data_IF_693342179256
#
_entry.id   IF_693342179256
#
_cell.length_a   1.000
_cell.length_b   1.000
_cell.length_c   1.000
_cell.angle_alpha   90.00
_cell.angle_beta   90.00
_cell.angle_gamma   90.00
#
_symmetry.space_group_name_H-M   'P 1'
#
loop_
_entity.id
_entity.type
_entity.pdbx_description
1 polymer ?
#
# COMPACT_ATOMS: atom_id res chain seq x y z
N UNK A 1 30.18 -10.98 -8.32
CA UNK A 1 29.60 -9.90 -8.57
C UNK A 1 28.76 -9.35 -7.49
N UNK A 2 28.89 -8.12 -7.15
CA UNK A 2 27.53 -7.13 -6.20
C UNK A 2 26.66 -7.83 -6.82
N UNK A 3 25.16 -8.47 -6.57
CA UNK A 3 23.77 -8.29 -6.88
C UNK A 3 23.36 -6.94 -6.73
N UNK A 4 22.64 -5.69 -7.73
CA UNK A 4 22.64 -4.70 -7.96
C UNK A 4 21.31 -4.66 -6.77
N UNK A 5 21.55 -4.50 -5.73
CA UNK A 5 20.59 -4.17 -4.56
C UNK A 5 19.68 -3.49 -5.08
N UNK A 6 18.71 -3.25 -5.70
CA UNK A 6 17.88 -2.64 -5.93
C UNK A 6 17.12 -2.54 -4.89
N UNK A 7 17.53 -1.63 -3.21
CA UNK A 7 17.08 -0.77 -2.44
C UNK A 7 15.75 -0.68 -2.66
N UNK A 8 15.57 -0.95 -0.93
CA UNK A 8 14.23 -0.13 0.03
C UNK A 8 14.09 0.61 -0.50
N UNK A 9 13.08 1.12 -1.12
CA UNK A 9 12.39 2.19 -1.50
C UNK A 9 11.00 2.83 -1.03
N UNK A 10 10.59 3.35 -0.22
CA UNK A 10 9.15 3.83 0.17
C UNK A 10 8.68 4.89 -1.19
N UNK A 11 7.44 4.31 -1.05
CA UNK A 11 6.45 5.11 -1.85
C UNK A 11 5.14 5.75 -1.32
N UNK A 12 4.55 6.73 -1.43
CA UNK A 12 3.47 7.39 -0.43
C UNK A 12 2.24 7.42 -2.03
N UNK A 13 1.25 6.80 -2.42
CA UNK A 13 0.43 7.06 -2.95
C UNK A 13 -0.35 8.40 -2.27
N UNK A 14 -0.82 9.27 -2.74
CA UNK A 14 -1.69 10.17 -2.49
C UNK A 14 -3.05 10.63 -3.23
N UNK A 15 -4.31 10.28 -2.91
CA UNK A 15 -5.67 10.29 -3.94
C UNK A 15 -6.63 10.71 -3.01
N UNK A 16 -7.46 10.55 -4.14
CA UNK A 16 -8.82 10.62 -3.19
C UNK A 16 -9.90 9.56 -2.96
N UNK A 17 -10.91 9.09 -2.25
CA UNK A 17 -11.78 8.16 -2.38
C UNK A 17 -12.75 8.37 -3.01
N UNK A 18 -13.25 7.26 -3.90
CA UNK A 18 -13.51 5.69 -3.55
C UNK A 18 -12.03 5.23 -4.25
N UNK A 19 -11.31 5.97 -4.87
CA UNK A 19 -10.10 5.25 -5.67
C UNK A 19 -8.60 4.73 -4.71
N UNK A 20 -8.21 5.57 -3.48
CA UNK A 20 -7.37 5.10 -2.51
C UNK A 20 -7.50 4.22 -1.91
N UNK A 21 -9.01 4.11 -1.58
CA UNK A 21 -9.46 2.92 -0.46
C UNK A 21 -9.76 1.31 -1.57
N UNK A 22 -9.98 1.88 -2.94
CA UNK A 22 -9.63 0.42 -3.59
C UNK A 22 -8.83 0.06 -3.99
N UNK A 23 -7.72 0.87 -4.49
CA UNK A 23 -6.28 0.66 -4.47
C UNK A 23 -5.53 0.22 -3.68
N UNK A 24 -6.08 -0.12 -2.10
CA UNK A 24 -5.70 -0.06 -1.21
C UNK A 24 -6.23 -1.92 -0.86
N UNK A 25 -7.21 -1.86 -0.81
CA UNK A 25 -8.03 -3.01 -0.93
C UNK A 25 -7.80 -4.07 -1.63
N UNK A 26 -7.02 -3.65 -2.78
CA UNK A 26 -7.03 -4.53 -4.37
C UNK A 26 -5.39 -4.78 -3.88
N UNK A 27 -4.98 -4.24 -3.49
CA UNK A 27 -3.31 -4.93 -3.13
C UNK A 27 -2.73 -5.52 -1.68
N UNK A 28 -4.19 -5.26 -1.02
CA UNK A 28 -4.45 -6.05 0.01
C UNK A 28 -5.07 -7.70 0.17
N UNK A 29 -5.57 -7.86 -0.97
CA UNK A 29 -6.86 -8.33 -1.32
C UNK A 29 -7.99 -8.44 -0.19
N UNK A 30 -7.77 -7.35 0.71
CA UNK A 30 -8.90 -6.89 1.53
C UNK A 30 -9.43 -5.95 1.41
N UNK A 31 -11.20 -6.64 0.92
CA UNK A 31 -12.27 -5.78 1.12
C UNK A 31 -13.18 -4.65 1.81
N UNK A 32 -12.48 -4.87 2.85
CA UNK A 32 -12.81 -4.07 4.60
C UNK A 32 -11.98 -2.73 4.25
N UNK A 33 -11.20 -2.74 3.75
CA UNK A 33 -10.49 -1.64 3.58
C UNK A 33 -10.76 0.00 3.41
N UNK A 34 -11.18 0.90 4.05
CA UNK A 34 -11.82 1.57 3.70
C UNK A 34 -11.29 3.13 4.19
N UNK A 35 -10.52 3.84 3.97
CA UNK A 35 -9.51 4.76 4.37
C UNK A 35 -10.48 5.95 4.60
N UNK A 36 -10.35 6.92 5.78
CA UNK A 36 -11.51 8.15 5.98
C UNK A 36 -9.78 9.16 5.48
N UNK A 37 -10.35 10.54 5.49
CA UNK A 37 -9.53 11.80 5.49
C UNK A 37 -8.51 11.80 6.21
N UNK A 38 -7.31 11.90 5.27
CA UNK A 38 -5.93 11.42 6.20
C UNK A 38 -5.55 10.20 6.83
N UNK A 39 -6.58 9.50 6.87
CA UNK A 39 -5.84 8.06 7.06
C UNK A 39 -4.95 7.37 6.17
N UNK A 40 -3.82 6.55 6.36
CA UNK A 40 -2.98 5.81 5.39
C UNK A 40 -2.70 4.22 5.60
N UNK A 41 -2.78 3.49 5.00
CA UNK A 41 -1.93 2.04 4.68
C UNK A 41 -0.58 1.98 4.94
N UNK A 42 0.39 1.62 5.47
CA UNK A 42 1.55 1.29 5.25
C UNK A 42 1.73 -0.48 4.83
N UNK A 43 2.22 -0.64 3.64
CA UNK A 43 2.19 -1.95 3.78
C UNK A 43 3.70 -2.08 2.46
N UNK A 44 4.05 -3.08 2.91
CA UNK A 44 5.65 -4.41 2.08
C UNK A 44 4.99 -4.46 1.47
N UNK A 45 5.78 -4.17 0.12
CA UNK A 45 5.57 -4.97 -1.47
C UNK A 45 7.20 -5.60 -0.98
N UNK A 46 6.73 -6.81 -1.71
CA UNK A 46 7.99 -8.28 -2.59
C UNK A 46 8.73 -7.78 -3.66
N UNK A 47 8.05 -7.03 -4.46
CA UNK A 47 8.50 -6.44 -5.54
C UNK A 47 7.56 -5.32 -6.35
N UNK A 48 8.22 -4.46 -7.38
CA UNK A 48 7.73 -3.49 -7.83
C UNK A 48 6.20 -3.60 -9.02
N UNK A 49 5.48 -4.89 -8.76
CA UNK A 49 4.81 -5.01 -9.25
C UNK A 49 3.36 -5.00 -8.94
N UNK A 50 2.37 -4.78 -9.42
CA UNK A 50 1.24 -4.30 -9.06
C UNK A 50 0.00 -5.40 -9.31
N UNK A 51 -0.61 -6.51 -8.65
CA UNK A 51 -1.20 -7.50 -9.15
C UNK A 51 -2.12 -7.84 -7.63
N UNK A 52 -3.25 -8.24 -7.46
CA UNK A 52 -4.06 -8.55 -6.44
C UNK A 52 -3.68 -9.26 -5.18
N UNK A 53 -3.78 -8.48 -3.75
CA UNK A 53 -2.00 -9.24 -2.83
C UNK A 53 -1.17 -8.84 -2.90
N UNK A 54 -0.40 -8.28 -3.40
CA UNK A 54 1.17 -7.63 -3.44
C UNK A 54 1.16 -7.30 -2.61
N UNK A 55 1.12 -6.59 -1.44
CA UNK A 55 0.96 -6.10 -0.47
C UNK A 55 0.54 -7.02 0.92
N UNK A 56 1.76 -6.69 1.65
CA UNK A 56 1.50 -7.29 2.68
C UNK A 56 0.92 -5.90 4.17
N UNK A 57 0.16 -5.96 4.84
CA UNK A 57 -0.13 -4.28 5.50
C UNK A 57 1.04 -4.56 6.74
N UNK A 58 1.75 -3.37 6.98
CA UNK A 58 2.18 -3.29 8.42
C UNK A 58 1.42 -2.78 9.40
N UNK A 59 0.94 -1.48 8.78
CA UNK A 59 0.21 -0.77 10.11
C UNK A 59 -0.94 0.09 8.80
N UNK A 60 -2.32 -0.01 9.79
CA UNK A 60 -2.92 1.64 9.70
C UNK A 60 -3.03 2.76 10.76
N UNK A 61 -3.13 3.62 10.02
CA UNK A 61 -2.76 5.03 10.37
C UNK A 61 -4.31 6.08 10.53
N UNK A 62 -4.61 6.23 11.42
CA UNK A 62 -5.91 6.93 11.66
C UNK A 62 -5.10 8.63 12.10
N UNK A 63 -5.91 9.58 11.57
CA UNK A 63 -5.95 11.09 11.76
C UNK A 63 -7.09 11.14 12.97
N UNK A 64 -6.40 10.95 14.31
CA UNK A 64 -7.22 11.56 15.42
C UNK A 64 -7.53 13.09 15.31
#
# INVERSE_FOLDING_TARGET
MASNNLTTASVAIVGHNPTISAVAAWLLDDPSVELNVCHAVVMEMSKWHFYPGAGRLVEYISAE
#
